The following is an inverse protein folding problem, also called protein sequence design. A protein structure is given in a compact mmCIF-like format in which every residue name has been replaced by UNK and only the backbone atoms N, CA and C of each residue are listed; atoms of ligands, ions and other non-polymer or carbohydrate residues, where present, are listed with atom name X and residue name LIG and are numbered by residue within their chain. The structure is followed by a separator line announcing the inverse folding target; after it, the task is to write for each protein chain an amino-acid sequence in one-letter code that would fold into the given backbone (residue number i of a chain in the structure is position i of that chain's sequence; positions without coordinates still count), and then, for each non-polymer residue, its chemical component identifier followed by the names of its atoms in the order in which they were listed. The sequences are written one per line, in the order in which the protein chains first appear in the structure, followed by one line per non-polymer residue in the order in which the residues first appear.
data_IF_169078796300
#
_entry.id   IF_169078796300
#
_cell.length_a   1.000
_cell.length_b   1.000
_cell.length_c   1.000
_cell.angle_alpha   90.00
_cell.angle_beta   90.00
_cell.angle_gamma   90.00
#
_symmetry.space_group_name_H-M   'P 1'
#
loop_
_entity.id
_entity.type
_entity.pdbx_description
1 polymer ?
#
# COMPACT_ATOMS: atom_id res chain seq x y z
N UNK A 1 17.07 -3.17 -0.18
CA UNK A 1 16.03 -3.00 0.52
C UNK A 1 16.18 -1.36 1.22
N UNK A 2 15.90 -0.28 0.65
CA UNK A 2 16.23 0.71 1.24
C UNK A 2 15.27 1.09 2.36
N UNK A 3 13.48 0.61 1.71
CA UNK A 3 12.36 1.35 3.24
C UNK A 3 12.12 0.59 3.96
N UNK A 4 12.80 -0.84 4.26
CA UNK A 4 12.37 -1.51 5.43
C UNK A 4 13.06 -1.11 6.42
N UNK A 5 15.01 -1.03 6.38
CA UNK A 5 15.04 -0.49 7.47
C UNK A 5 14.65 0.96 7.81
N UNK A 6 14.38 2.24 6.90
CA UNK A 6 13.50 3.48 7.10
C UNK A 6 12.42 3.40 7.81
N UNK A 7 11.46 2.27 7.39
CA UNK A 7 9.99 2.26 7.89
C UNK A 7 10.66 1.65 9.61
N UNK A 8 11.55 0.64 9.99
CA UNK A 8 11.92 0.23 11.43
C UNK A 8 12.40 1.26 12.10
N UNK A 9 13.43 2.28 11.46
CA UNK A 9 14.06 3.32 12.19
C UNK A 9 12.55 4.22 12.23
N UNK A 10 11.43 4.77 11.68
CA UNK A 10 10.34 5.32 12.10
C UNK A 10 9.80 5.12 13.32
N UNK A 11 9.08 3.64 13.37
CA UNK A 11 8.87 2.90 14.04
C UNK A 11 9.56 2.98 15.65
N UNK A 12 10.71 3.17 15.72
CA UNK A 12 12.09 3.21 16.72
C UNK A 12 11.30 4.75 17.33
N UNK A 13 11.67 5.95 16.03
CA UNK A 13 11.91 6.92 16.69
C UNK A 13 10.08 7.26 17.59
N UNK A 14 9.22 6.77 16.55
CA UNK A 14 7.77 6.87 17.48
C UNK A 14 7.48 6.75 18.77
N UNK A 15 8.23 5.34 18.59
CA UNK A 15 7.97 4.25 20.07
C UNK A 15 9.04 5.87 21.24
N UNK A 16 10.14 6.20 20.52
CA UNK A 16 10.95 6.72 21.80
C UNK A 16 10.02 7.85 22.53
N UNK A 17 9.45 8.71 21.20
CA UNK A 17 8.20 9.71 21.49
C UNK A 17 7.44 9.53 22.47
N UNK A 18 6.64 8.72 21.75
CA UNK A 18 5.09 7.92 22.81
C UNK A 18 5.58 7.78 24.08
N UNK A 19 6.66 7.04 24.26
CA UNK A 19 7.29 6.30 25.95
C UNK A 19 8.03 7.39 26.40
N UNK A 20 8.35 8.03 26.26
CA UNK A 20 8.82 9.69 26.61
C UNK A 20 7.68 10.42 27.08
N UNK A 21 6.80 10.64 26.40
CA UNK A 21 5.13 10.65 26.99
C UNK A 21 4.64 10.71 28.25
N UNK A 22 4.55 8.93 28.12
CA UNK A 22 4.26 8.38 29.01
C UNK A 22 4.60 8.01 29.84
N UNK A 23 5.68 8.54 29.92
CA UNK A 23 6.76 8.57 31.41
C UNK A 23 6.38 9.69 31.81
N UNK A 24 6.41 10.86 31.15
CA UNK A 24 6.10 12.22 31.60
C UNK A 24 4.71 12.30 32.57
N UNK A 25 3.82 12.04 31.65
CA UNK A 25 2.09 11.81 31.54
C UNK A 25 1.62 10.99 33.14
N UNK A 26 2.75 10.50 33.64
CA UNK A 26 2.29 9.04 34.56
C UNK A 26 4.18 9.14 35.43
N UNK A 27 4.50 10.15 35.98
CA UNK A 27 5.21 10.67 36.82
C UNK A 27 5.49 9.29 38.35
N UNK A 28 4.88 9.47 38.84
CA UNK A 28 4.40 8.48 40.06
C UNK A 28 4.39 6.66 39.85
N UNK A 29 4.48 6.26 38.72
CA UNK A 29 4.47 5.20 37.86
C UNK A 29 5.74 4.98 37.57
N UNK A 30 5.65 3.05 37.82
CA UNK A 30 7.01 2.09 37.38
C UNK A 30 6.98 1.95 35.64
N UNK A 31 8.13 2.13 35.24
CA UNK A 31 8.24 1.75 33.80
C UNK A 31 7.66 0.37 33.44
N UNK A 32 7.77 -0.31 34.05
CA UNK A 32 6.94 -1.59 33.92
C UNK A 32 5.07 -1.54 33.81
N UNK A 33 4.94 -0.29 34.29
CA UNK A 33 3.04 -0.15 34.38
C UNK A 33 3.07 0.84 33.36
N UNK A 34 4.11 1.51 32.58
CA UNK A 34 3.74 2.18 31.22
C UNK A 34 3.70 1.25 30.11
N UNK A 35 4.86 0.89 30.15
CA UNK A 35 4.84 -0.24 29.09
C UNK A 35 3.43 -1.28 29.61
N UNK A 36 2.78 -2.22 30.28
CA UNK A 36 1.70 -2.68 29.87
C UNK A 36 0.66 -1.86 29.76
N UNK A 37 0.39 -0.50 29.94
CA UNK A 37 -0.67 0.08 30.11
C UNK A 37 -1.10 0.62 28.41
N UNK A 38 0.07 0.96 27.84
CA UNK A 38 -0.24 1.26 26.48
C UNK A 38 0.58 0.70 25.57
N UNK A 39 1.65 -0.58 25.62
CA UNK A 39 1.73 -1.11 24.79
C UNK A 39 1.31 -3.11 24.73
N UNK A 40 1.03 -3.58 23.87
CA UNK A 40 0.55 -4.71 24.06
C UNK A 40 0.58 -5.53 22.33
N UNK A 41 -0.13 -6.94 22.36
CA UNK A 41 -0.43 -7.41 21.26
C UNK A 41 -2.11 -6.70 20.65
N UNK A 42 -1.81 -5.99 19.89
CA UNK A 42 -3.13 -5.53 19.17
C UNK A 42 -3.53 -6.60 18.19
N UNK A 43 -2.68 -6.22 17.11
CA UNK A 43 -2.96 -7.26 15.60
C UNK A 43 -2.94 -8.50 15.71
N UNK A 44 -3.99 -9.03 15.06
CA UNK A 44 -4.19 -10.71 15.40
C UNK A 44 -3.43 -11.44 14.80
N UNK A 45 -2.77 -10.95 13.91
CA UNK A 45 -2.54 -11.91 12.70
C UNK A 45 -0.59 -11.50 12.74
N UNK A 46 -0.52 -11.01 13.97
CA UNK A 46 1.09 -10.55 14.37
C UNK A 46 1.12 -10.36 15.30
N UNK A 47 2.50 -11.35 15.64
CA UNK A 47 2.89 -11.47 16.99
C UNK A 47 4.15 -10.14 17.67
N UNK A 48 3.69 -9.06 17.29
CA UNK A 48 4.14 -8.11 17.88
C UNK A 48 3.66 -7.56 19.17
N UNK A 49 4.34 -7.48 20.31
CA UNK A 49 4.01 -7.30 21.42
C UNK A 49 4.24 -5.69 21.97
N UNK A 50 5.13 -4.93 21.36
CA UNK A 50 5.05 -3.22 21.44
C UNK A 50 4.32 -2.71 20.70
N UNK A 51 2.94 -2.70 20.20
CA UNK A 51 2.31 -1.91 19.44
C UNK A 51 1.48 -0.98 20.62
N UNK A 52 1.78 0.27 20.47
CA UNK A 52 1.13 1.72 21.09
C UNK A 52 -0.42 1.25 20.93
N UNK A 53 -1.27 1.50 21.64
CA UNK A 53 -2.95 1.25 21.35
C UNK A 53 -3.23 1.37 23.42
N UNK A 54 -4.51 1.08 22.82
CA UNK A 54 -5.82 1.56 24.07
C UNK A 54 -6.47 -0.09 24.22
N UNK A 55 -6.49 -0.53 25.50
CA UNK A 55 -7.13 -1.97 25.67
C UNK A 55 -8.51 -1.92 25.16
N UNK A 56 -9.22 -1.33 25.63
CA UNK A 56 -10.54 -1.03 25.93
C UNK A 56 -11.09 -1.38 24.85
N UNK A 57 -10.61 -0.26 23.82
CA UNK A 57 -11.13 0.37 22.66
C UNK A 57 -10.48 -0.89 21.56
N UNK A 58 -9.56 -1.24 21.78
CA UNK A 58 -8.66 -2.52 20.97
C UNK A 58 -8.35 -1.06 19.96
N UNK A 59 -7.85 -0.28 19.62
CA UNK A 59 -7.60 0.60 19.22
C UNK A 59 -6.06 1.00 19.20
N UNK A 60 -5.27 1.02 17.71
CA UNK A 60 -3.77 0.86 17.91
C UNK A 60 -3.00 1.52 16.75
N UNK A 61 -2.15 2.36 17.34
CA UNK A 61 -1.19 2.77 16.00
C UNK A 61 -0.81 1.33 15.13
N UNK A 62 -0.77 1.62 14.02
CA UNK A 62 -0.05 0.76 13.07
C UNK A 62 1.28 1.37 12.91
N UNK A 63 2.22 0.24 12.70
CA UNK A 63 3.23 0.29 12.73
C UNK A 63 3.72 0.40 11.14
N UNK A 64 4.85 1.39 10.93
CA UNK A 64 5.32 1.62 9.56
C UNK A 64 5.94 0.17 8.76
N UNK A 65 6.75 -0.83 9.28
CA UNK A 65 7.30 -1.67 9.12
C UNK A 65 5.96 -2.84 8.83
N UNK A 66 4.74 -2.59 9.16
CA UNK A 66 3.64 -3.53 8.60
C UNK A 66 3.43 -3.21 7.15
N UNK A 67 3.73 -1.79 6.22
CA UNK A 67 3.78 -1.58 4.84
C UNK A 67 4.32 -2.75 4.27
N UNK A 68 3.58 -3.56 3.36
CA UNK A 68 4.16 -4.25 2.29
C UNK A 68 4.80 -3.64 1.42
N UNK A 69 6.62 -3.74 1.16
CA UNK A 69 7.05 -3.39 0.07
C UNK A 69 6.88 -3.84 -1.19
N UNK A 70 6.03 -3.48 -1.89
CA UNK A 70 6.14 -4.26 -3.29
C UNK A 70 7.38 -3.43 -4.36
N UNK A 71 8.25 -4.74 -4.81
CA UNK A 71 9.30 -4.50 -5.76
C UNK A 71 8.40 -4.48 -7.22
N UNK A 72 8.30 -2.91 -7.57
CA UNK A 72 8.46 -3.01 -8.99
C UNK A 72 9.53 -3.19 -9.84
N UNK A 73 9.01 -4.36 -10.93
CA UNK A 73 10.13 -4.25 -12.08
C UNK A 73 10.60 -3.28 -12.93
N UNK A 74 11.19 -2.52 -13.13
CA UNK A 74 11.89 -1.66 -14.26
C UNK A 74 10.92 -2.07 -15.18
N UNK A 75 10.72 -0.93 -16.44
CA UNK A 75 10.41 -1.34 -17.66
C UNK A 75 12.11 -1.49 -18.12
N UNK A 76 12.16 -2.01 -19.30
CA UNK A 76 13.65 -2.39 -20.32
C UNK A 76 14.19 -1.17 -20.91
N UNK A 77 14.95 -0.27 -20.27
CA UNK A 77 14.96 0.64 -21.30
C UNK A 77 14.40 1.27 -22.08
N UNK A 78 14.90 1.59 -23.37
CA UNK A 78 14.68 1.53 -24.53
C UNK A 78 12.61 1.00 -25.34
N UNK A 79 12.34 0.17 -24.41
CA UNK A 79 11.36 -0.47 -24.90
C UNK A 79 9.81 0.64 -24.67
N UNK A 80 9.76 0.76 -25.83
CA UNK A 80 8.66 1.88 -26.22
C UNK A 80 7.47 0.91 -26.29
N UNK A 81 6.11 1.15 -25.63
CA UNK A 81 4.74 0.35 -26.17
C UNK A 81 4.13 0.14 -27.37
N UNK A 82 5.19 1.54 -28.17
CA UNK A 82 4.39 1.20 -29.88
C UNK A 82 5.57 0.23 -30.94
N UNK A 83 6.61 -0.27 -30.28
CA UNK A 83 7.61 -1.23 -30.81
C UNK A 83 6.67 -2.45 -31.30
N UNK A 84 6.12 -2.84 -32.44
CA UNK A 84 5.74 -3.99 -32.58
C UNK A 84 6.70 -5.24 -32.47
N UNK A 85 7.72 -5.04 -31.84
CA UNK A 85 8.66 -6.18 -31.32
C UNK A 85 8.75 -6.55 -30.39
N UNK A 86 8.07 -5.59 -29.41
CA UNK A 86 7.86 -5.74 -28.18
C UNK A 86 6.54 -6.05 -27.86
N UNK A 87 5.56 -6.42 -28.74
CA UNK A 87 3.82 -6.66 -28.38
C UNK A 87 3.88 -7.45 -27.39
N UNK A 88 4.51 -8.88 -27.19
CA UNK A 88 4.69 -9.84 -25.96
C UNK A 88 4.87 -9.47 -24.73
N UNK A 89 6.43 -8.60 -25.15
CA UNK A 89 7.24 -8.11 -23.26
C UNK A 89 5.66 -7.41 -22.83
N UNK A 90 4.90 -6.34 -23.59
CA UNK A 90 3.81 -5.10 -23.19
C UNK A 90 2.93 -5.75 -22.58
N UNK A 91 2.25 -7.15 -23.08
CA UNK A 91 1.16 -8.32 -23.02
C UNK A 91 1.28 -9.27 -21.87
N UNK A 92 2.63 -9.57 -21.46
CA UNK A 92 2.98 -10.05 -20.57
C UNK A 92 2.71 -9.43 -19.13
N UNK A 93 3.74 -7.90 -19.62
CA UNK A 93 3.77 -6.96 -18.52
C UNK A 93 2.38 -6.78 -17.44
N UNK A 94 1.40 -6.24 -18.48
CA UNK A 94 -0.12 -6.01 -18.33
C UNK A 94 -0.51 -6.70 -17.61
N UNK A 95 -0.85 -7.96 -18.10
CA UNK A 95 -1.03 -9.73 -17.41
C UNK A 95 -0.71 -9.63 -15.80
N UNK A 96 0.48 -9.19 -15.79
CA UNK A 96 1.37 -9.36 -14.22
C UNK A 96 0.75 -7.75 -13.71
N UNK A 97 0.31 -7.31 -13.99
CA UNK A 97 -0.08 -5.94 -13.40
C UNK A 97 -1.11 -5.84 -12.53
N UNK A 98 -1.33 -5.92 -11.14
CA UNK A 98 -2.47 -5.72 -10.11
C UNK A 98 -3.74 -5.32 -10.94
N UNK A 99 -4.46 -5.59 -10.61
CA UNK A 99 -6.25 -4.37 -11.37
C UNK A 99 -6.02 -3.34 -10.48
N UNK A 100 -6.19 -2.39 -11.05
CA UNK A 100 -6.34 -1.21 -10.63
C UNK A 100 -6.86 -1.02 -8.60
N UNK A 101 -6.64 0.32 -8.21
CA UNK A 101 -6.96 0.18 -6.67
C UNK A 101 -8.52 0.86 -6.89
N UNK A 102 -9.17 -0.26 -7.15
CA UNK A 102 -10.34 0.23 -7.03
C UNK A 102 -11.11 -0.25 -6.34
N UNK A 103 -11.89 -0.30 -5.43
CA UNK A 103 -12.62 -1.30 -4.66
C UNK A 103 -13.37 -2.40 -5.32
N UNK A 104 -13.98 -3.75 -4.29
CA UNK A 104 -14.16 -4.58 -5.31
C UNK A 104 -15.72 -4.72 -5.82
N UNK A 105 -16.63 -4.04 -5.66
CA UNK A 105 -17.77 -3.42 -6.34
C UNK A 105 -17.63 -2.58 -7.68
N UNK A 106 -16.41 -1.83 -7.85
CA UNK A 106 -15.89 -1.36 -9.04
C UNK A 106 -15.36 -2.60 -9.56
N UNK A 107 -14.46 -2.81 -9.09
CA UNK A 107 -13.67 -3.84 -10.20
C UNK A 107 -14.78 -5.19 -10.42
N UNK A 108 -15.59 -5.32 -9.70
CA UNK A 108 -16.74 -6.61 -10.94
C UNK A 108 -17.64 -5.57 -11.69
N UNK A 109 -18.04 -4.45 -11.30
CA UNK A 109 -18.90 -3.71 -12.64
C UNK A 109 -17.91 -3.16 -13.75
N UNK A 110 -16.50 -3.38 -13.61
CA UNK A 110 -15.55 -3.30 -14.91
C UNK A 110 -14.98 -4.49 -15.68
N UNK A 111 -15.44 -5.64 -14.55
CA UNK A 111 -14.98 -6.79 -15.30
C UNK A 111 -16.48 -6.91 -16.53
N UNK A 112 -18.10 -6.89 -15.26
CA UNK A 112 -19.02 -7.08 -16.45
C UNK A 112 -19.11 -6.17 -17.62
N UNK A 113 -18.70 -5.46 -17.40
CA UNK A 113 -18.73 -4.17 -18.35
C UNK A 113 -17.31 -4.54 -19.85
N UNK A 114 -16.71 -5.08 -19.32
CA UNK A 114 -15.66 -5.33 -20.02
C UNK A 114 -14.99 -4.31 -20.34
N UNK A 115 -14.00 -3.46 -19.26
CA UNK A 115 -14.07 -2.36 -19.01
C UNK A 115 -14.43 -0.99 -19.91
N UNK A 116 -15.87 -0.98 -20.51
CA UNK A 116 -16.34 -0.45 -21.25
C UNK A 116 -17.54 0.48 -20.74
N UNK A 117 -17.74 1.67 -21.16
CA UNK A 117 -18.81 2.27 -20.37
C UNK A 117 -20.20 1.76 -21.91
N UNK A 118 -21.03 1.57 -20.70
CA UNK A 118 -22.47 1.00 -21.30
C UNK A 118 -22.98 2.39 -22.32
N UNK A 119 -22.93 3.10 -22.41
CA UNK A 119 -23.59 4.68 -23.18
C UNK A 119 -23.12 4.82 -24.43
N UNK A 120 -21.36 5.07 -24.23
CA UNK A 120 -20.56 5.59 -25.78
C UNK A 120 -19.51 4.56 -25.81
N UNK A 121 -19.16 2.99 -25.28
CA UNK A 121 -18.74 2.13 -25.65
C UNK A 121 -17.37 2.32 -25.15
N UNK A 122 -16.81 3.70 -24.85
CA UNK A 122 -15.11 4.22 -24.69
C UNK A 122 -14.62 3.29 -22.90
N UNK A 123 -13.54 3.04 -23.18
CA UNK A 123 -13.19 2.38 -22.38
C UNK A 123 -13.14 3.30 -20.59
N UNK A 124 -13.44 2.73 -19.46
CA UNK A 124 -13.73 3.89 -18.42
C UNK A 124 -12.66 4.01 -17.05
N UNK A 125 -11.72 2.92 -17.68
CA UNK A 125 -10.20 3.47 -17.23
C UNK A 125 -8.72 3.42 -18.56
N UNK A 126 -8.45 4.55 -18.29
CA UNK A 126 -7.27 4.76 -19.43
C UNK A 126 -5.79 4.38 -18.35
N UNK A 127 -5.88 3.73 -17.28
CA UNK A 127 -4.97 3.26 -16.18
C UNK A 127 -4.10 1.79 -17.04
N UNK A 128 -5.12 1.54 -17.31
CA UNK A 128 -4.47 -0.09 -18.27
C UNK A 128 -4.70 0.18 -19.88
N UNK A 129 -4.19 1.29 -20.72
CA UNK A 129 -3.77 1.63 -21.97
C UNK A 129 -3.14 2.47 -21.89
N UNK A 130 -2.03 2.53 -21.74
CA UNK A 130 -1.39 3.83 -22.91
C UNK A 130 -2.05 3.82 -24.28
N UNK A 131 -2.29 4.78 -25.22
CA UNK A 131 -2.65 5.01 -26.66
C UNK A 131 -1.75 4.26 -27.33
N UNK A 132 -1.79 3.57 -28.04
CA UNK A 132 -1.28 2.30 -29.07
C UNK A 132 -0.49 3.26 -30.20
N UNK A 133 -1.46 4.21 -30.81
CA UNK A 133 -1.13 5.29 -32.05
C UNK A 133 -1.35 6.73 -31.75
N UNK A 134 -0.48 7.25 -32.61
CA UNK A 134 -0.54 9.05 -32.23
C UNK A 134 -1.56 9.44 -32.30
N UNK A 135 -2.47 9.13 -32.77
CA UNK A 135 -4.15 9.49 -33.02
C UNK A 135 -4.84 9.22 -31.94
N UNK A 136 -4.64 8.19 -31.43
CA UNK A 136 -5.27 7.97 -29.79
C UNK A 136 -4.98 9.22 -28.71
N UNK A 137 -3.58 10.18 -28.91
CA UNK A 137 -3.58 10.81 -27.74
C UNK A 137 -4.08 12.28 -27.90
N UNK A 138 -4.47 12.07 -29.12
CA UNK A 138 -5.23 13.68 -29.42
C UNK A 138 -6.54 13.56 -29.49
N UNK A 139 -6.81 13.02 -28.27
CA UNK A 139 -8.65 12.56 -27.83
C UNK A 139 -7.88 13.02 -26.17
#
# INVERSE_FOLDING_TARGET
MVSGRGFTGLDHHVWHLIYRWARRSHPNKSRGWVATRYFAKFHKSRQDRWVFGERDSGAYLTKFAWTKIVRHVPVHGGASPDDPALAEYWTERRRKKKAPPVDEHTARLLRSQGGRCPACGEFLLHAEQEPRSPREWEQ
#
